data_IF_352557002917
#
_entry.id   IF_352557002917
#
_cell.length_a   1.000
_cell.length_b   1.000
_cell.length_c   1.000
_cell.angle_alpha   90.00
_cell.angle_beta   90.00
_cell.angle_gamma   90.00
#
_symmetry.space_group_name_H-M   'P 1'
#
loop_
_entity.id
_entity.type
_entity.pdbx_description
1 polymer ?
#
# COMPACT_ATOMS: atom_id res chain seq x y z
N UNK A 1 -5.78 -18.73 5.57
CA UNK A 1 -4.49 -18.24 5.74
C UNK A 1 -3.92 -19.80 6.23
N UNK A 2 -3.11 -20.46 5.66
CA UNK A 2 -2.26 -21.84 6.26
C UNK A 2 -1.65 -21.75 7.42
N UNK A 3 -1.00 -20.88 7.79
CA UNK A 3 -0.17 -20.69 8.29
C UNK A 3 -1.09 -20.41 10.08
N UNK A 4 -2.11 -20.50 10.12
CA UNK A 4 -3.18 -20.36 11.41
C UNK A 4 -4.27 -21.55 11.69
N UNK A 5 -3.93 -22.35 10.39
CA UNK A 5 -4.38 -23.65 10.95
C UNK A 5 -3.53 -24.36 11.07
N UNK A 6 -2.39 -24.38 10.41
CA UNK A 6 -1.26 -25.12 11.69
C UNK A 6 -0.87 -24.67 13.12
N UNK A 7 -0.76 -23.27 13.45
CA UNK A 7 -0.71 -22.99 14.59
C UNK A 7 -1.84 -23.67 15.51
N UNK A 8 -3.01 -23.62 14.85
CA UNK A 8 -3.87 -24.17 15.82
C UNK A 8 -4.19 -25.81 15.97
N UNK A 9 -3.75 -26.30 14.94
CA UNK A 9 -4.05 -27.73 14.39
C UNK A 9 -3.15 -28.64 14.90
N UNK A 10 -1.44 -28.12 14.62
CA UNK A 10 -0.77 -28.86 14.66
C UNK A 10 0.14 -28.53 16.67
N UNK A 11 -0.08 -26.97 16.48
CA UNK A 11 0.75 -26.59 17.64
C UNK A 11 -0.29 -26.29 18.69
N UNK A 12 -1.76 -26.02 18.71
CA UNK A 12 -2.71 -26.27 19.92
C UNK A 12 -2.25 -25.16 20.42
N UNK A 13 -2.16 -23.54 19.83
CA UNK A 13 -2.45 -22.78 20.14
C UNK A 13 -2.45 -21.70 19.16
N UNK A 14 -3.17 -20.42 20.03
CA UNK A 14 -4.06 -19.46 19.49
C UNK A 14 -3.18 -18.47 18.45
N UNK A 15 -3.38 -18.84 17.13
CA UNK A 15 -2.68 -18.15 16.03
C UNK A 15 -2.78 -16.61 16.01
N UNK A 16 -2.37 -15.81 16.88
CA UNK A 16 -1.61 -15.02 17.54
C UNK A 16 -0.16 -14.58 16.82
N UNK A 17 -0.53 -13.42 16.06
CA UNK A 17 0.70 -12.86 15.51
C UNK A 17 1.99 -12.29 16.93
N UNK A 18 3.34 -12.49 17.37
CA UNK A 18 3.58 -11.93 18.35
C UNK A 18 3.81 -10.79 18.52
N UNK A 19 4.18 -10.03 17.46
CA UNK A 19 4.84 -8.86 17.51
C UNK A 19 3.36 -7.61 16.59
N UNK A 20 2.97 -6.36 17.50
CA UNK A 20 2.31 -5.46 16.88
C UNK A 20 3.00 -4.13 16.77
N UNK A 21 3.85 -4.21 15.63
CA UNK A 21 4.60 -2.87 16.17
C UNK A 21 4.08 -1.75 15.34
N UNK A 22 4.00 -0.66 15.96
CA UNK A 22 3.65 0.99 15.89
C UNK A 22 4.52 1.33 14.67
N UNK A 23 4.02 1.50 13.32
CA UNK A 23 4.16 1.67 12.09
C UNK A 23 4.34 3.48 11.78
N UNK A 24 3.66 4.15 12.60
CA UNK A 24 3.16 5.23 12.23
C UNK A 24 4.56 6.23 11.97
N UNK A 25 5.48 6.04 12.70
CA UNK A 25 6.90 6.96 13.03
C UNK A 25 7.75 5.97 11.34
N UNK A 26 7.40 5.19 11.07
CA UNK A 26 8.18 5.02 9.63
C UNK A 26 7.31 4.83 8.27
N UNK A 27 6.01 5.54 8.26
CA UNK A 27 5.07 6.02 7.42
C UNK A 27 6.17 7.64 6.67
N UNK A 28 6.55 6.95 5.35
CA UNK A 28 7.56 8.27 4.79
C UNK A 28 6.67 8.56 3.93
N UNK A 29 7.25 9.52 3.11
CA UNK A 29 6.25 10.89 2.00
C UNK A 29 5.30 9.80 1.65
N UNK A 30 4.23 10.65 1.36
CA UNK A 30 3.00 10.24 0.65
C UNK A 30 2.78 11.31 -0.57
N UNK A 31 2.44 10.67 -1.53
CA UNK A 31 2.06 11.38 -2.81
C UNK A 31 0.99 11.46 -3.18
N UNK A 32 -0.01 12.35 -3.28
CA UNK A 32 -0.96 12.37 -4.18
C UNK A 32 -1.23 12.10 -5.28
N UNK A 33 -2.00 11.01 -5.78
CA UNK A 33 -2.32 10.75 -7.51
C UNK A 33 -3.84 10.82 -7.58
N UNK A 34 -4.54 10.87 -8.55
CA UNK A 34 -5.79 10.67 -9.24
C UNK A 34 -5.96 10.31 -10.36
N UNK A 35 -7.04 8.98 -10.11
CA UNK A 35 -7.60 8.61 -11.60
C UNK A 35 -9.10 9.35 -11.54
N UNK A 36 -9.73 9.23 -12.84
CA UNK A 36 -11.51 9.63 -12.83
C UNK A 36 -12.34 9.44 -12.11
N UNK A 37 -11.42 8.56 -10.55
CA UNK A 37 -12.50 7.63 -9.90
C UNK A 37 -12.25 7.97 -8.03
N UNK A 38 -11.49 8.03 -8.46
CA UNK A 38 -10.95 8.32 -6.69
C UNK A 38 -9.16 9.38 -6.67
N UNK A 39 -8.81 9.63 -5.37
CA UNK A 39 -7.42 10.09 -4.95
C UNK A 39 -6.58 9.11 -4.80
N UNK A 40 -5.59 8.83 -4.69
CA UNK A 40 -4.94 7.83 -3.95
C UNK A 40 -3.54 8.52 -3.40
N UNK A 41 -3.33 7.88 -2.63
CA UNK A 41 -1.61 8.37 -1.27
C UNK A 41 -0.91 7.09 -2.47
N UNK A 42 0.17 7.30 -2.72
CA UNK A 42 1.25 6.79 -3.25
C UNK A 42 2.40 6.71 -2.27
N UNK A 43 2.91 5.41 -1.90
CA UNK A 43 4.70 5.70 -0.95
C UNK A 43 5.50 6.61 -2.20
N UNK A 44 6.77 7.17 -1.24
CA UNK A 44 7.86 7.87 -2.29
C UNK A 44 8.61 6.52 -3.44
N UNK A 45 8.54 5.09 -2.87
CA UNK A 45 9.15 3.84 -3.55
C UNK A 45 7.98 4.28 -5.08
N UNK A 46 6.86 4.63 -5.04
CA UNK A 46 6.11 4.05 -6.50
C UNK A 46 5.78 5.34 -7.32
N UNK A 47 5.68 6.24 -6.08
CA UNK A 47 6.83 7.61 -7.13
C UNK A 47 7.46 7.61 -7.54
N UNK A 48 8.78 7.29 -6.79
CA UNK A 48 9.92 7.10 -7.43
C UNK A 48 9.85 6.30 -8.83
N UNK A 49 9.17 5.40 -8.78
CA UNK A 49 8.87 4.38 -9.86
C UNK A 49 8.28 4.97 -11.26
N UNK A 50 7.29 6.37 -10.65
CA UNK A 50 6.63 6.73 -11.59
C UNK A 50 7.22 7.77 -12.04
N UNK A 51 8.61 8.54 -11.50
CA UNK A 51 9.19 9.62 -11.77
C UNK A 51 10.49 8.79 -12.67
N UNK A 52 10.74 7.45 -13.06
CA UNK A 52 11.16 6.52 -13.62
C UNK A 52 11.04 5.94 -14.98
N UNK A 53 9.50 6.84 -15.15
CA UNK A 53 8.57 6.06 -16.20
C UNK A 53 7.60 4.84 -16.33
N UNK A 54 7.35 4.39 -14.78
CA UNK A 54 6.69 3.32 -14.51
C UNK A 54 4.83 3.90 -14.77
N UNK A 55 4.42 3.26 -15.31
CA UNK A 55 2.99 3.95 -15.10
C UNK A 55 2.13 3.05 -14.08
N UNK A 56 1.01 3.74 -13.32
CA UNK A 56 0.56 2.79 -12.30
C UNK A 56 -0.96 2.77 -12.92
N UNK A 57 -1.51 1.83 -12.82
CA UNK A 57 -3.24 2.02 -13.37
C UNK A 57 -4.16 2.15 -11.48
N UNK A 58 -5.54 2.18 -11.19
CA UNK A 58 -6.41 2.01 -10.53
C UNK A 58 -6.60 1.14 -10.27
N UNK A 59 -7.19 0.21 -9.33
CA UNK A 59 -7.15 -1.44 -9.08
C UNK A 59 -9.12 -1.45 -9.21
N UNK A 60 -9.59 -0.05 -9.29
CA UNK A 60 -11.15 0.15 -9.44
C UNK A 60 -11.85 0.33 -10.43
N UNK A 61 -10.82 1.20 -11.70
CA UNK A 61 -11.52 1.88 -12.87
C UNK A 61 -10.06 1.39 -13.79
N UNK A 62 -9.20 0.96 -13.37
CA UNK A 62 -8.30 0.59 -14.31
C UNK A 62 -7.82 1.81 -15.42
N UNK A 63 -8.06 2.79 -14.95
CA UNK A 63 -7.27 4.02 -15.25
C UNK A 63 -6.04 4.74 -14.73
N UNK A 64 -5.15 5.79 -15.49
CA UNK A 64 -4.05 6.24 -14.69
C UNK A 64 -3.92 6.52 -14.18
N UNK A 65 -3.31 6.69 -12.91
CA UNK A 65 -2.70 7.52 -12.20
C UNK A 65 -1.74 8.51 -11.88
N UNK A 66 -2.21 10.00 -12.35
CA UNK A 66 -1.93 11.08 -12.90
C UNK A 66 -1.63 11.98 -11.40
N UNK A 67 -0.02 12.45 -11.06
CA UNK A 67 0.35 13.28 -9.58
C UNK A 67 -0.64 14.64 -9.97
N UNK A 68 -1.26 14.97 -9.04
CA UNK A 68 -1.63 15.99 -8.34
C UNK A 68 -1.01 16.85 -8.00
N UNK A 69 -0.12 17.32 -9.08
CA UNK A 69 0.97 18.80 -8.73
C UNK A 69 -0.03 19.88 -8.25
N UNK A 70 -0.37 20.13 -7.10
CA UNK A 70 -0.45 21.61 -6.50
C UNK A 70 0.23 22.74 -7.22
N UNK A 71 -0.44 23.18 -8.53
CA UNK A 71 -0.24 24.81 -9.11
C UNK A 71 -0.12 25.70 -8.05
N UNK A 72 1.18 25.76 -7.64
CA UNK A 72 1.60 27.35 -6.45
C UNK A 72 1.94 27.95 -7.85
#
# INVERSE_FOLDING_TARGET
MEWQAIMIDVFQRPANATHSFDVKGVIGKQFNYACLCSTHQLTIRRHNKILKGAQYKCRKCNGELVEEKLAI
#
